data_IF_386252847770
#
_entry.id   IF_386252847770
#
_cell.length_a   1.000
_cell.length_b   1.000
_cell.length_c   1.000
_cell.angle_alpha   90.00
_cell.angle_beta   90.00
_cell.angle_gamma   90.00
#
_symmetry.space_group_name_H-M   'P 1'
#
loop_
_entity.id
_entity.type
_entity.pdbx_description
1 polymer ?
#
# COMPACT_ATOMS: atom_id res chain seq x y z
N UNK A 1 -40.67 3.99 -24.15
CA UNK A 1 -40.25 3.11 -23.19
C UNK A 1 -38.40 2.74 -23.28
N UNK A 2 -37.88 4.05 -22.42
CA UNK A 2 -37.65 4.81 -21.25
C UNK A 2 -36.53 5.52 -21.86
N UNK A 3 -36.50 6.42 -21.67
CA UNK A 3 -34.78 7.59 -22.22
C UNK A 3 -35.41 9.09 -21.33
N UNK A 4 -34.92 8.58 -19.70
CA UNK A 4 -35.13 9.11 -18.63
C UNK A 4 -33.73 8.83 -17.70
N UNK A 5 -32.92 9.24 -17.93
CA UNK A 5 -31.37 9.46 -16.97
C UNK A 5 -30.78 10.93 -17.07
N UNK A 6 -31.27 11.49 -15.79
CA UNK A 6 -31.20 13.17 -16.16
C UNK A 6 -30.03 13.87 -16.05
N UNK A 7 -29.89 14.65 -16.87
CA UNK A 7 -28.61 15.98 -17.14
C UNK A 7 -29.12 16.45 -15.69
N UNK A 8 -28.40 16.25 -14.36
CA UNK A 8 -28.44 18.07 -13.50
C UNK A 8 -27.66 17.58 -12.80
N UNK A 9 -26.93 18.88 -13.31
CA UNK A 9 -25.24 19.40 -12.71
C UNK A 9 -24.73 20.30 -13.42
N UNK A 10 -24.92 21.07 -14.27
CA UNK A 10 -24.42 21.93 -14.75
C UNK A 10 -25.33 23.28 -14.79
N UNK A 11 -24.50 24.34 -13.43
CA UNK A 11 -25.67 25.31 -13.06
C UNK A 11 -25.41 26.58 -14.28
N UNK A 12 -26.27 26.69 -14.89
CA UNK A 12 -26.33 28.03 -15.73
C UNK A 12 -26.67 29.25 -15.16
N UNK A 13 -25.52 29.87 -15.50
CA UNK A 13 -25.35 31.34 -15.32
C UNK A 13 -25.63 32.30 -16.33
N UNK A 14 -26.13 32.58 -17.33
CA UNK A 14 -26.08 33.27 -18.42
C UNK A 14 -25.75 34.32 -18.31
N UNK A 15 -24.31 34.56 -19.25
CA UNK A 15 -24.67 35.39 -20.67
C UNK A 15 -24.95 36.69 -20.76
N UNK A 16 -24.05 37.46 -21.50
CA UNK A 16 -23.96 38.70 -22.26
C UNK A 16 -23.77 39.72 -20.96
N UNK A 17 -23.36 40.79 -21.30
CA UNK A 17 -22.46 41.35 -22.47
C UNK A 17 -20.91 42.02 -22.23
N UNK A 18 -19.97 42.49 -23.48
CA UNK A 18 -20.52 43.13 -24.39
C UNK A 18 -18.73 42.58 -25.72
N UNK A 19 -18.58 43.02 -26.68
CA UNK A 19 -17.67 42.85 -27.82
C UNK A 19 -16.95 44.39 -27.91
N UNK A 20 -16.23 45.04 -28.24
CA UNK A 20 -15.06 44.39 -29.17
C UNK A 20 -13.81 44.33 -28.62
N UNK A 21 -12.47 43.75 -29.81
CA UNK A 21 -11.19 44.05 -30.11
C UNK A 21 -10.40 43.02 -29.56
N UNK A 22 -9.55 42.33 -30.47
CA UNK A 22 -8.09 41.70 -29.80
C UNK A 22 -8.46 40.54 -29.49
N UNK A 23 -8.30 39.73 -30.40
CA UNK A 23 -8.19 37.80 -31.03
C UNK A 23 -6.96 37.64 -30.34
N UNK A 24 -6.47 37.31 -29.36
CA UNK A 24 -5.92 36.57 -28.42
C UNK A 24 -6.62 35.01 -28.14
N UNK A 25 -6.95 34.17 -28.87
CA UNK A 25 -7.74 32.94 -28.02
C UNK A 25 -6.85 31.82 -28.05
N UNK A 26 -6.52 32.47 -26.65
CA UNK A 26 -5.23 31.07 -25.75
C UNK A 26 -6.19 29.79 -25.53
N UNK A 27 -5.78 28.86 -26.45
CA UNK A 27 -6.67 27.71 -26.67
C UNK A 27 -6.21 26.83 -25.13
N UNK A 28 -7.27 27.14 -24.05
CA UNK A 28 -7.18 26.28 -22.71
C UNK A 28 -8.12 24.66 -23.51
N UNK A 29 -7.31 24.10 -23.77
CA UNK A 29 -7.72 22.50 -24.43
C UNK A 29 -7.93 22.33 -22.96
N UNK A 30 -9.23 21.93 -22.26
CA UNK A 30 -10.08 21.23 -21.40
C UNK A 30 -9.71 20.03 -21.91
N UNK A 31 -8.60 19.27 -21.62
CA UNK A 31 -8.73 17.50 -21.50
C UNK A 31 -9.74 17.42 -20.53
N UNK A 32 -11.04 16.84 -21.27
CA UNK A 32 -11.96 15.84 -20.68
C UNK A 32 -11.58 14.41 -20.32
N UNK A 33 -11.53 14.59 -18.99
CA UNK A 33 -10.71 12.55 -19.14
C UNK A 33 -11.82 11.85 -19.31
N UNK A 34 -11.77 11.15 -20.31
CA UNK A 34 -12.92 10.10 -20.38
C UNK A 34 -12.00 8.68 -19.75
N UNK A 35 -12.37 8.75 -18.89
CA UNK A 35 -12.27 7.40 -18.05
C UNK A 35 -13.34 6.62 -18.61
N UNK A 36 -13.02 5.52 -19.30
CA UNK A 36 -13.79 4.42 -19.27
C UNK A 36 -14.18 3.62 -18.39
N UNK A 37 -15.44 3.00 -18.26
CA UNK A 37 -15.73 2.02 -16.52
C UNK A 37 -14.73 1.33 -16.66
N UNK A 38 -13.68 0.81 -17.43
CA UNK A 38 -12.75 -0.20 -17.06
C UNK A 38 -11.71 0.18 -16.27
N UNK A 39 -10.97 1.52 -16.97
CA UNK A 39 -10.48 2.26 -15.67
C UNK A 39 -10.86 2.67 -14.59
N UNK A 40 -11.84 2.50 -13.87
CA UNK A 40 -12.57 2.88 -12.51
C UNK A 40 -12.27 1.31 -11.90
N UNK A 41 -12.93 0.04 -12.83
CA UNK A 41 -12.88 -1.22 -11.87
C UNK A 41 -11.44 -1.46 -11.92
N UNK A 42 -10.54 -0.98 -12.59
CA UNK A 42 -9.11 -1.62 -12.38
C UNK A 42 -8.43 -0.84 -11.41
N UNK A 43 -8.61 0.88 -11.38
CA UNK A 43 -7.86 1.32 -10.10
C UNK A 43 -8.30 0.99 -8.92
N UNK A 44 -9.76 0.56 -8.52
CA UNK A 44 -10.25 -0.15 -7.47
C UNK A 44 -9.65 -1.55 -7.05
N UNK A 45 -9.47 -2.61 -8.15
CA UNK A 45 -8.69 -3.58 -8.11
C UNK A 45 -7.23 -3.87 -7.53
N UNK A 46 -6.71 -2.67 -7.87
CA UNK A 46 -5.33 -2.87 -7.80
C UNK A 46 -4.86 -2.10 -6.53
N UNK A 47 -5.68 -0.77 -5.85
CA UNK A 47 -5.58 -0.37 -4.97
C UNK A 47 -6.32 -1.41 -3.85
N UNK A 48 -7.17 -2.49 -3.45
CA UNK A 48 -8.02 -3.47 -3.19
C UNK A 48 -6.25 -4.45 -2.98
N UNK A 49 -5.75 -5.05 -3.83
CA UNK A 49 -5.08 -6.13 -3.89
C UNK A 49 -3.45 -5.20 -3.34
N UNK A 50 -3.41 -4.24 -3.57
CA UNK A 50 -1.84 -3.51 -2.31
C UNK A 50 -2.80 -3.24 -1.06
N UNK A 51 -3.44 -3.13 -0.73
CA UNK A 51 -3.98 -3.09 0.54
C UNK A 51 -4.27 -4.52 1.36
N UNK A 52 -4.49 -5.27 0.41
CA UNK A 52 -4.40 -6.44 1.00
C UNK A 52 -2.85 -6.97 1.15
N UNK A 53 -1.77 -6.65 0.25
CA UNK A 53 -0.86 -6.92 0.64
C UNK A 53 -0.14 -6.17 2.05
N UNK A 54 -0.77 -4.84 2.26
CA UNK A 54 0.24 -4.03 3.18
C UNK A 54 -0.69 -4.64 4.60
N UNK A 55 -1.86 -5.06 4.77
CA UNK A 55 -2.65 -5.42 5.86
C UNK A 55 -1.97 -7.00 5.70
N UNK A 56 -1.05 -7.96 5.80
CA UNK A 56 -0.56 -8.98 5.12
C UNK A 56 1.11 -8.66 5.96
N UNK A 57 1.64 -8.04 5.18
CA UNK A 57 2.83 -7.77 5.80
C UNK A 57 3.04 -6.76 6.78
N UNK A 58 1.88 -6.09 7.34
CA UNK A 58 1.80 -5.81 8.65
C UNK A 58 1.75 -6.72 9.93
N UNK A 59 0.54 -7.49 9.52
CA UNK A 59 0.25 -9.09 10.28
C UNK A 59 1.69 -9.27 10.41
N UNK A 60 2.40 -9.86 9.43
CA UNK A 60 3.62 -10.25 9.81
C UNK A 60 4.72 -9.73 10.33
N UNK A 61 4.80 -8.38 10.66
CA UNK A 61 5.53 -7.52 11.48
C UNK A 61 5.41 -7.81 12.67
N UNK A 62 3.95 -7.76 12.55
CA UNK A 62 3.29 -8.36 14.13
C UNK A 62 3.85 -9.84 14.91
N UNK A 63 3.64 -10.89 14.27
CA UNK A 63 4.32 -12.10 14.40
C UNK A 63 5.88 -11.69 14.52
N UNK A 64 6.70 -11.53 14.03
CA UNK A 64 8.13 -10.87 14.14
C UNK A 64 8.35 -9.90 15.55
N UNK A 65 7.54 -9.17 15.59
CA UNK A 65 7.42 -8.65 17.07
C UNK A 65 7.43 -9.04 18.39
N UNK A 66 6.37 -10.36 18.21
CA UNK A 66 5.98 -11.35 19.18
C UNK A 66 7.11 -12.25 19.54
N UNK A 67 7.56 -12.84 18.07
CA UNK A 67 9.13 -13.28 18.37
C UNK A 67 10.10 -12.84 19.36
N UNK A 68 10.57 -11.46 18.40
CA UNK A 68 11.33 -10.75 19.44
C UNK A 68 10.94 -10.61 21.37
N UNK A 69 9.79 -10.08 21.48
CA UNK A 69 9.46 -10.28 23.02
C UNK A 69 9.49 -11.57 24.00
N UNK A 70 9.06 -12.23 23.01
CA UNK A 70 10.02 -14.11 23.46
C UNK A 70 11.10 -14.00 23.93
N UNK A 71 12.07 -14.19 22.64
CA UNK A 71 13.67 -14.10 23.01
C UNK A 71 14.11 -13.24 24.21
N UNK A 72 13.33 -12.13 24.40
CA UNK A 72 13.60 -11.39 26.01
C UNK A 72 12.75 -12.06 27.10
N UNK A 73 11.59 -12.68 26.88
CA UNK A 73 10.88 -13.08 28.84
C UNK A 73 11.42 -14.52 28.60
N UNK A 74 11.93 -15.33 27.50
CA UNK A 74 12.55 -16.43 27.67
C UNK A 74 11.46 -17.40 28.19
N UNK A 75 10.38 -17.53 27.46
CA UNK A 75 9.26 -18.54 28.20
C UNK A 75 9.51 -19.69 27.55
N UNK A 76 8.96 -21.02 28.50
CA UNK A 76 8.90 -22.73 27.80
C UNK A 76 8.51 -23.06 26.83
N UNK A 77 9.94 -23.37 26.47
CA UNK A 77 9.36 -24.39 24.48
C UNK A 77 8.76 -24.90 24.50
N UNK A 78 8.35 -25.99 25.04
CA UNK A 78 7.30 -26.63 24.52
C UNK A 78 5.83 -26.12 24.76
N UNK A 79 5.70 -24.32 25.36
CA UNK A 79 4.41 -24.17 24.79
C UNK A 79 3.86 -24.01 23.16
N UNK A 80 3.48 -24.39 22.89
CA UNK A 80 2.54 -24.57 21.27
C UNK A 80 2.42 -23.22 20.90
N UNK A 81 2.22 -22.00 21.43
CA UNK A 81 2.16 -20.60 21.05
C UNK A 81 3.80 -20.01 20.63
N UNK A 82 4.77 -20.72 21.54
CA UNK A 82 6.12 -20.46 21.60
C UNK A 82 6.89 -21.21 19.91
N UNK A 83 6.06 -22.79 19.89
CA UNK A 83 6.61 -23.49 19.08
C UNK A 83 6.52 -23.38 17.43
N UNK A 84 4.58 -22.51 17.35
CA UNK A 84 4.10 -22.49 16.32
C UNK A 84 4.57 -20.48 15.79
N UNK A 85 5.22 -19.70 16.72
CA UNK A 85 6.09 -18.59 16.25
C UNK A 85 7.14 -18.89 15.82
N UNK A 86 7.85 -19.69 16.45
CA UNK A 86 9.57 -20.29 16.28
C UNK A 86 9.77 -21.05 14.44
N UNK A 87 8.30 -21.61 14.51
CA UNK A 87 7.99 -22.67 12.86
C UNK A 87 7.77 -21.86 11.95
N UNK A 88 7.09 -20.74 12.19
CA UNK A 88 6.72 -19.42 11.26
C UNK A 88 7.94 -18.21 11.04
N UNK A 89 8.85 -17.97 11.77
CA UNK A 89 9.62 -17.08 12.10
C UNK A 89 10.92 -17.69 11.31
N UNK A 90 10.88 -18.81 11.51
CA UNK A 90 12.83 -19.42 11.89
C UNK A 90 13.09 -19.32 9.99
N UNK A 91 12.26 -19.78 9.01
CA UNK A 91 12.58 -19.70 7.91
C UNK A 91 12.94 -18.72 7.52
N UNK A 92 12.66 -17.08 7.81
CA UNK A 92 13.06 -16.15 7.44
C UNK A 92 14.20 -15.23 8.28
N UNK A 93 14.20 -15.94 9.82
CA UNK A 93 14.98 -15.35 10.50
C UNK A 93 16.78 -15.77 10.74
N UNK A 94 16.43 -17.47 10.47
CA UNK A 94 17.69 -18.26 9.73
C UNK A 94 18.72 -17.74 8.98
N UNK A 95 18.57 -17.73 7.47
CA UNK A 95 19.52 -16.65 6.74
C UNK A 95 19.93 -15.65 7.32
N UNK A 96 19.06 -14.47 7.79
CA UNK A 96 19.31 -13.30 8.30
C UNK A 96 20.56 -13.60 9.46
N UNK A 97 20.13 -14.34 10.15
CA UNK A 97 20.85 -14.97 11.62
C UNK A 97 22.68 -15.78 11.19
N UNK A 98 22.45 -16.54 9.80
CA UNK A 98 23.26 -16.75 9.30
C UNK A 98 24.58 -15.27 8.52
N UNK A 99 23.75 -14.33 8.16
CA UNK A 99 24.96 -13.03 7.58
C UNK A 99 25.50 -12.43 8.74
N UNK A 100 25.02 -12.64 10.13
CA UNK A 100 25.31 -11.88 11.48
C UNK A 100 26.44 -12.72 12.13
N UNK A 101 27.60 -11.71 12.14
CA UNK A 101 28.80 -12.47 12.66
C UNK A 101 28.44 -12.58 14.51
N UNK A 102 27.19 -11.58 14.54
CA UNK A 102 26.88 -11.59 16.45
C UNK A 102 26.52 -12.39 17.21
N UNK A 103 26.82 -14.33 16.26
CA UNK A 103 26.04 -14.96 17.33
C UNK A 103 26.28 -14.72 18.93
N UNK A 104 27.19 -14.71 19.14
CA UNK A 104 27.48 -14.56 20.68
C UNK A 104 27.06 -13.33 21.54
N UNK A 105 26.27 -12.38 21.58
CA UNK A 105 25.50 -11.69 22.55
C UNK A 105 24.14 -11.65 23.34
N UNK A 106 24.11 -12.86 23.02
CA UNK A 106 22.63 -13.44 24.08
C UNK A 106 21.42 -12.73 23.55
N UNK A 107 21.33 -11.78 22.61
CA UNK A 107 19.89 -11.54 22.42
C UNK A 107 19.89 -11.60 21.05
N UNK A 108 18.90 -11.96 20.31
CA UNK A 108 18.58 -11.84 19.06
C UNK A 108 18.42 -10.56 18.49
N UNK A 109 19.42 -10.10 18.01
CA UNK A 109 18.90 -8.56 16.78
C UNK A 109 18.20 -8.52 15.66
N UNK A 110 18.36 -10.09 15.02
CA UNK A 110 17.88 -10.48 13.48
C UNK A 110 16.31 -9.81 13.85
N UNK A 111 15.34 -10.16 14.48
CA UNK A 111 14.06 -9.75 14.22
C UNK A 111 14.14 -8.13 13.77
N UNK A 112 14.90 -7.22 14.39
CA UNK A 112 14.92 -5.85 13.78
C UNK A 112 15.56 -5.25 13.05
N UNK A 113 16.03 -6.51 11.86
CA UNK A 113 16.92 -6.26 10.71
C UNK A 113 15.11 -6.76 9.85
N UNK A 114 14.93 -7.94 10.15
CA UNK A 114 13.93 -8.44 9.38
C UNK A 114 12.59 -7.51 8.92
N UNK A 115 12.45 -6.20 10.76
CA UNK A 115 11.19 -5.61 10.81
C UNK A 115 11.57 -4.41 9.78
N UNK A 116 12.97 -3.87 9.79
CA UNK A 116 13.33 -2.98 8.88
C UNK A 116 13.31 -3.45 7.35
N UNK A 117 13.68 -4.21 7.12
CA UNK A 117 13.13 -5.40 5.67
C UNK A 117 12.22 -5.23 5.53
N UNK A 118 10.71 -5.74 6.37
CA UNK A 118 9.14 -5.30 5.92
C UNK A 118 9.08 -4.16 5.96
N UNK A 119 9.64 -3.10 7.09
CA UNK A 119 8.79 -1.59 6.11
C UNK A 119 9.61 -0.79 4.78
N UNK A 120 10.65 -1.32 4.51
CA UNK A 120 10.98 -0.80 3.38
C UNK A 120 10.59 -1.70 2.28
N UNK A 121 10.09 -2.77 2.48
CA UNK A 121 8.83 -4.06 1.01
C UNK A 121 7.66 -2.79 1.55
N UNK A 122 7.09 -2.95 2.32
CA UNK A 122 5.78 -2.17 2.33
C UNK A 122 6.54 -0.67 2.28
N UNK A 123 7.51 0.26 2.40
CA UNK A 123 7.02 1.57 1.07
C UNK A 123 7.67 1.33 0.36
N UNK A 124 8.27 0.37 -0.63
CA UNK A 124 8.56 0.00 -2.17
C UNK A 124 7.05 -0.68 -2.76
N UNK A 125 7.18 -1.75 -2.33
CA UNK A 125 6.02 -2.72 -2.86
C UNK A 125 4.54 -1.85 -2.89
N UNK A 126 3.84 -1.28 -1.66
CA UNK A 126 2.73 -1.01 -1.98
C UNK A 126 2.84 0.67 -2.29
N UNK A 127 3.62 1.29 -1.86
CA UNK A 127 3.76 2.47 -2.44
C UNK A 127 3.96 2.68 -4.09
N UNK A 128 4.24 2.16 -4.61
CA UNK A 128 4.69 1.68 -6.31
C UNK A 128 3.61 1.46 -6.92
N UNK A 129 2.44 0.18 -5.98
CA UNK A 129 1.48 -0.22 -6.68
C UNK A 129 0.47 0.97 -6.33
N UNK A 130 0.36 1.44 -5.81
CA UNK A 130 -0.64 2.38 -5.79
C UNK A 130 -0.35 3.72 -5.97
N UNK A 131 0.74 4.33 -6.95
CA UNK A 131 1.10 4.93 -7.38
C UNK A 131 0.89 4.92 -9.02
N UNK A 132 0.99 3.28 -9.36
CA UNK A 132 0.61 3.01 -10.11
C UNK A 132 -0.96 3.13 -10.80
N UNK A 133 -1.22 2.60 -9.93
CA UNK A 133 -2.79 3.21 -10.24
C UNK A 133 -3.16 4.16 -10.05
N UNK A 134 -2.83 5.42 -9.29
CA UNK A 134 -2.92 7.02 -9.12
C UNK A 134 -2.53 7.30 -10.65
N UNK A 135 -1.26 6.84 -11.21
CA UNK A 135 -1.21 7.50 -12.94
C UNK A 135 -2.04 7.32 -13.81
N UNK A 136 -3.27 6.34 -13.30
CA UNK A 136 -4.63 6.04 -13.88
C UNK A 136 -5.45 6.87 -14.27
N UNK A 137 -5.02 7.98 -13.07
CA UNK A 137 -5.94 8.87 -12.91
C UNK A 137 -6.16 9.87 -12.83
#
# INVERSE_FOLDING_TARGET
MDLSIRKTGCTEKRFLCTPPVFMIATQHRFICPKKGAVMFIAENLILALAKMLDIALTLYMWIIIARAVISWVNPDPYNPIVMFLYRVTEPVLAPVRRWLPFRNLGIDISPIIVIMAIIFLQNFLVRSMMQMATTMR
#
